data_IF_466137763823
#
_entry.id   IF_466137763823
#
_cell.length_a   1.000
_cell.length_b   1.000
_cell.length_c   1.000
_cell.angle_alpha   90.00
_cell.angle_beta   90.00
_cell.angle_gamma   90.00
#
_symmetry.space_group_name_H-M   'P 1'
#
loop_
_entity.id
_entity.type
_entity.pdbx_description
1 polymer ?
#
# COMPACT_ATOMS: atom_id res chain seq x y z
N UNK A 1 39.61 -38.32 -11.80
CA UNK A 1 38.56 -39.23 -11.74
C UNK A 1 38.46 -40.01 -10.34
N UNK A 2 37.82 -38.66 -9.71
CA UNK A 2 36.76 -39.36 -8.96
C UNK A 2 35.72 -38.05 -8.65
N UNK A 3 34.74 -38.12 -9.59
CA UNK A 3 33.35 -37.15 -9.02
C UNK A 3 32.82 -37.24 -7.54
N UNK A 4 33.04 -36.28 -7.25
CA UNK A 4 32.07 -36.21 -5.51
C UNK A 4 31.26 -35.05 -5.62
N UNK A 5 30.11 -34.91 -5.77
CA UNK A 5 28.64 -34.25 -4.85
C UNK A 5 28.85 -32.97 -5.33
N UNK A 6 27.71 -32.90 -6.28
CA UNK A 6 26.82 -31.96 -6.93
C UNK A 6 25.43 -31.85 -6.73
N UNK A 7 24.89 -33.47 -6.05
CA UNK A 7 23.26 -33.47 -6.72
C UNK A 7 22.66 -33.99 -5.54
N UNK A 8 22.46 -33.03 -4.18
CA UNK A 8 21.88 -33.41 -3.04
C UNK A 8 21.11 -31.93 -2.16
N UNK A 9 21.29 -30.68 -3.07
CA UNK A 9 20.42 -29.78 -2.08
C UNK A 9 19.27 -29.38 -2.13
N UNK A 10 17.91 -29.95 -3.34
CA UNK A 10 16.96 -29.34 -3.06
C UNK A 10 16.28 -30.38 -1.54
N UNK A 11 17.18 -31.62 -2.02
CA UNK A 11 16.27 -32.88 -0.90
C UNK A 11 16.56 -32.36 0.51
N UNK A 12 17.33 -31.79 0.84
CA UNK A 12 17.90 -31.34 2.16
C UNK A 12 17.10 -30.72 2.80
N UNK A 13 16.61 -29.38 2.04
CA UNK A 13 15.38 -28.50 2.58
C UNK A 13 14.27 -29.08 2.93
N UNK A 14 13.43 -29.96 1.89
CA UNK A 14 12.17 -30.69 1.75
C UNK A 14 12.37 -32.09 2.64
N UNK A 15 13.47 -32.59 3.22
CA UNK A 15 13.27 -33.76 4.39
C UNK A 15 13.74 -33.07 5.62
N UNK A 16 13.91 -31.63 5.85
CA UNK A 16 13.78 -30.65 7.10
C UNK A 16 12.82 -30.38 7.36
N UNK A 17 12.18 -29.76 6.31
CA UNK A 17 10.96 -29.46 6.53
C UNK A 17 9.43 -30.37 6.74
N UNK A 18 9.83 -31.76 5.99
CA UNK A 18 9.02 -32.99 6.39
C UNK A 18 9.27 -33.13 8.01
N UNK A 19 10.51 -33.19 8.53
CA UNK A 19 10.53 -33.61 9.98
C UNK A 19 10.36 -32.42 10.74
N UNK A 20 10.50 -31.49 10.60
CA UNK A 20 9.68 -30.53 11.79
C UNK A 20 7.86 -30.61 11.40
N UNK A 21 7.43 -30.41 10.44
CA UNK A 21 6.21 -30.58 10.27
C UNK A 21 5.21 -31.83 11.15
N UNK A 22 6.25 -32.74 10.89
CA UNK A 22 5.93 -34.46 11.82
C UNK A 22 6.31 -34.10 13.28
N UNK A 23 7.53 -33.29 13.84
CA UNK A 23 7.86 -33.38 14.93
C UNK A 23 6.73 -32.19 16.25
N UNK A 24 5.73 -31.55 14.90
CA UNK A 24 5.13 -30.17 15.50
C UNK A 24 3.70 -30.30 14.82
N UNK A 25 3.05 -31.66 14.59
CA UNK A 25 1.81 -32.10 13.95
C UNK A 25 1.12 -32.52 15.36
N UNK A 26 1.50 -32.33 16.42
CA UNK A 26 0.25 -32.82 17.79
C UNK A 26 0.56 -31.11 18.28
N UNK A 27 0.99 -30.34 17.90
CA UNK A 27 1.35 -28.55 18.91
C UNK A 27 0.10 -27.89 18.43
N UNK A 28 -0.69 -27.39 19.89
CA UNK A 28 -1.92 -26.60 19.64
C UNK A 28 -1.91 -25.46 18.26
N UNK A 29 -0.71 -24.61 18.27
CA UNK A 29 -0.89 -24.01 16.73
C UNK A 29 -1.41 -24.50 15.23
N UNK A 30 -0.80 -25.80 15.29
CA UNK A 30 -1.06 -26.75 13.86
C UNK A 30 -1.98 -27.60 14.19
N UNK A 31 -2.93 -27.97 15.23
CA UNK A 31 -4.25 -28.84 15.54
C UNK A 31 -5.14 -28.25 14.80
N UNK A 32 -5.70 -28.72 13.89
CA UNK A 32 -7.12 -28.33 12.98
C UNK A 32 -8.52 -27.91 13.95
N UNK A 33 -8.74 -26.44 13.36
CA UNK A 33 -9.76 -25.98 14.19
C UNK A 33 -11.14 -26.68 13.86
N UNK A 34 -11.46 -27.11 14.96
CA UNK A 34 -12.83 -27.97 15.06
C UNK A 34 -13.64 -26.68 14.80
N UNK A 35 -14.48 -27.01 13.93
CA UNK A 35 -15.85 -26.16 13.20
C UNK A 35 -16.50 -26.01 14.32
N UNK A 36 -16.70 -27.02 15.27
CA UNK A 36 -17.55 -26.66 16.66
C UNK A 36 -17.37 -25.56 17.56
N UNK A 37 -15.69 -24.96 17.91
CA UNK A 37 -15.73 -24.16 18.64
C UNK A 37 -15.87 -22.30 17.83
N UNK A 38 -16.51 -22.74 16.72
CA UNK A 38 -17.85 -21.12 16.08
C UNK A 38 -18.81 -21.06 16.08
N UNK A 39 -18.93 -21.97 16.80
CA UNK A 39 -20.83 -22.39 17.26
C UNK A 39 -21.10 -22.12 18.47
N UNK A 40 -21.28 -20.26 18.50
CA UNK A 40 -21.68 -19.66 19.39
C UNK A 40 -23.16 -20.20 19.67
N UNK A 41 -23.37 -20.33 21.12
CA UNK A 41 -24.92 -20.61 21.68
C UNK A 41 -25.39 -18.98 21.79
N UNK A 42 -27.07 -19.36 20.40
CA UNK A 42 -27.51 -17.70 21.06
C UNK A 42 -27.75 -17.53 21.87
N UNK A 43 -27.32 -16.27 22.18
CA UNK A 43 -28.19 -15.62 23.66
C UNK A 43 -29.58 -15.43 23.49
N UNK A 44 -30.34 -16.07 24.12
CA UNK A 44 -31.95 -16.17 24.72
C UNK A 44 -31.70 -15.44 25.58
N UNK A 45 -31.74 -14.08 26.37
CA UNK A 45 -32.76 -13.54 27.40
C UNK A 45 -32.47 -12.12 27.36
N UNK A 46 -33.62 -11.73 26.32
CA UNK A 46 -33.63 -10.04 27.11
C UNK A 46 -35.44 -9.87 26.49
N UNK A 47 -35.98 -10.58 27.41
CA UNK A 47 -37.55 -9.81 27.63
C UNK A 47 -37.43 -9.41 28.99
N UNK A 48 -37.83 -7.99 29.13
CA UNK A 48 -37.63 -7.05 30.21
C UNK A 48 -38.87 -7.37 30.98
N UNK A 49 -39.29 -7.56 31.78
CA UNK A 49 -40.29 -7.10 33.36
C UNK A 49 -39.88 -6.47 33.88
N UNK A 50 -40.96 -5.17 34.26
CA UNK A 50 -40.56 -4.14 35.02
C UNK A 50 -40.84 -4.56 36.46
N UNK A 51 -40.47 -3.47 37.53
CA UNK A 51 -40.63 -2.69 38.97
C UNK A 51 -40.34 -3.83 40.03
N UNK A 52 -39.46 -3.76 41.33
CA UNK A 52 -39.64 -2.87 42.14
C UNK A 52 -38.91 -3.64 43.36
N UNK A 53 -38.11 -2.08 43.97
CA UNK A 53 -38.07 -1.57 45.13
C UNK A 53 -37.67 -3.15 46.45
N UNK A 54 -36.33 -2.43 47.12
CA UNK A 54 -35.94 -2.14 48.22
C UNK A 54 -35.26 -3.73 49.16
N UNK A 55 -33.92 -3.00 50.17
CA UNK A 55 -33.68 -3.26 51.41
C UNK A 55 -32.63 -4.82 51.12
N UNK A 56 -31.49 -4.51 51.63
CA UNK A 56 -31.15 -5.69 52.41
C UNK A 56 -29.86 -5.50 52.33
N UNK A 57 -28.58 -5.60 53.41
CA UNK A 57 -26.86 -5.54 53.56
C UNK A 57 -26.74 -6.84 54.02
N UNK A 58 -25.11 -7.32 54.29
CA UNK A 58 -24.58 -8.51 53.14
C UNK A 58 -24.21 -9.63 54.14
N UNK A 59 -24.33 -10.72 54.06
CA UNK A 59 -23.47 -11.66 54.62
C UNK A 59 -22.20 -12.51 53.16
N UNK A 60 -20.89 -12.33 53.97
CA UNK A 60 -19.56 -13.32 54.01
C UNK A 60 -19.72 -14.69 53.47
N UNK A 61 -18.76 -15.30 52.77
CA UNK A 61 -17.85 -16.27 53.52
C UNK A 61 -18.51 -17.55 52.50
N UNK A 62 -17.73 -18.07 51.39
CA UNK A 62 -16.90 -18.97 51.47
C UNK A 62 -17.09 -20.80 51.05
N UNK A 63 -16.61 -21.76 50.25
CA UNK A 63 -16.48 -22.27 48.95
C UNK A 63 -16.98 -23.78 49.92
N UNK A 64 -17.20 -24.69 48.79
CA UNK A 64 -17.82 -25.97 47.96
C UNK A 64 -17.62 -26.82 47.03
N UNK A 65 -16.82 -27.73 46.95
CA UNK A 65 -16.24 -28.79 46.52
C UNK A 65 -16.87 -28.58 44.80
N UNK A 66 -15.74 -29.55 44.53
CA UNK A 66 -15.16 -30.33 43.52
C UNK A 66 -16.19 -31.53 43.05
N UNK A 67 -17.01 -32.32 42.05
CA UNK A 67 -18.28 -32.95 42.39
C UNK A 67 -17.94 -33.53 41.15
N UNK A 68 -17.30 -35.19 41.20
CA UNK A 68 -16.96 -36.48 40.56
C UNK A 68 -17.93 -36.69 39.69
N UNK A 69 -17.84 -37.57 38.97
CA UNK A 69 -18.39 -38.74 38.18
C UNK A 69 -19.35 -38.55 37.39
N UNK A 70 -19.99 -38.55 35.78
CA UNK A 70 -20.62 -40.02 35.85
C UNK A 70 -20.07 -40.35 34.18
N UNK A 71 -19.89 -41.64 33.69
CA UNK A 71 -19.05 -42.62 33.00
C UNK A 71 -20.72 -42.85 31.99
N UNK A 72 -20.39 -42.43 30.95
CA UNK A 72 -21.75 -43.23 29.81
C UNK A 72 -21.04 -43.06 28.44
N UNK A 73 -20.22 -44.67 28.63
CA UNK A 73 -20.31 -45.37 27.12
C UNK A 73 -21.26 -45.47 26.52
N UNK A 74 -21.30 -45.26 25.00
CA UNK A 74 -22.04 -45.35 23.77
C UNK A 74 -21.21 -45.83 23.02
N UNK A 75 -21.73 -46.88 22.13
CA UNK A 75 -21.48 -47.81 20.86
C UNK A 75 -20.94 -46.92 19.23
N UNK A 76 -20.14 -46.86 18.62
CA UNK A 76 -19.82 -47.21 17.58
C UNK A 76 -21.11 -47.03 16.71
N UNK A 77 -20.36 -46.13 15.59
CA UNK A 77 -20.85 -46.17 13.78
C UNK A 77 -19.55 -46.04 13.01
N UNK A 78 -19.70 -47.37 12.22
CA UNK A 78 -18.66 -47.83 11.19
C UNK A 78 -18.66 -46.71 10.11
N UNK A 79 -18.01 -45.41 9.48
CA UNK A 79 -18.15 -45.00 8.48
C UNK A 79 -16.65 -45.83 7.66
N UNK A 80 -16.75 -46.44 6.24
CA UNK A 80 -16.05 -46.76 5.31
C UNK A 80 -15.90 -45.48 4.01
N UNK A 81 -15.13 -45.32 4.27
CA UNK A 81 -14.96 -44.05 2.69
C UNK A 81 -13.55 -44.29 1.81
N UNK A 82 -13.64 -44.79 0.50
CA UNK A 82 -12.85 -45.14 -0.28
C UNK A 82 -11.88 -43.93 -0.58
N UNK A 83 -10.76 -44.79 -0.94
CA UNK A 83 -9.60 -43.85 -1.67
C UNK A 83 -9.55 -43.40 -2.62
N UNK A 84 -9.18 -42.00 -3.26
CA UNK A 84 -8.61 -41.31 -4.51
C UNK A 84 -7.19 -41.00 -4.42
N UNK A 85 -6.25 -42.09 -4.95
CA UNK A 85 -4.87 -41.27 -5.29
C UNK A 85 -5.26 -40.89 -6.66
N UNK A 86 -5.40 -39.15 -6.62
CA UNK A 86 -4.43 -38.88 -8.08
C UNK A 86 -3.35 -38.59 -8.19
N UNK A 87 -2.55 -39.06 -8.47
CA UNK A 87 -0.92 -38.96 -8.47
C UNK A 87 -1.42 -37.76 -9.76
N UNK A 88 -0.27 -36.59 -9.17
CA UNK A 88 -0.76 -35.41 -10.25
C UNK A 88 1.30 -35.45 -10.42
N UNK A 89 1.55 -35.17 -11.27
CA UNK A 89 3.27 -34.42 -11.04
C UNK A 89 3.17 -33.53 -10.38
N UNK A 90 4.31 -33.56 -9.48
CA UNK A 90 4.94 -31.90 -8.77
C UNK A 90 5.89 -31.83 -9.77
N UNK A 91 5.54 -30.89 -10.44
CA UNK A 91 6.74 -30.03 -11.32
C UNK A 91 6.96 -29.15 -10.14
N UNK A 92 7.88 -28.81 -9.73
CA UNK A 92 8.97 -28.27 -8.58
C UNK A 92 9.00 -26.81 -9.67
N UNK A 93 8.38 -25.89 -9.37
CA UNK A 93 8.32 -24.43 -9.86
C UNK A 93 8.68 -23.71 -8.87
N UNK A 94 10.13 -23.65 -8.52
CA UNK A 94 10.92 -22.92 -7.88
C UNK A 94 10.55 -21.26 -8.22
N UNK A 95 9.46 -20.52 -7.06
CA UNK A 95 9.78 -19.34 -7.72
C UNK A 95 10.66 -18.45 -6.89
N UNK A 96 11.80 -17.57 -7.51
CA UNK A 96 12.61 -17.06 -7.58
C UNK A 96 12.33 -15.99 -9.06
N UNK A 97 12.27 -14.88 -9.24
CA UNK A 97 12.36 -13.82 -9.91
C UNK A 97 13.14 -13.59 -10.37
N UNK A 98 13.62 -14.29 -11.64
CA UNK A 98 14.75 -14.18 -12.32
C UNK A 98 14.63 -15.03 -13.85
N UNK A 99 13.68 -14.40 -14.79
CA UNK A 99 13.97 -15.00 -16.14
C UNK A 99 14.68 -14.08 -17.19
N UNK A 100 15.91 -14.86 -17.33
CA UNK A 100 16.14 -15.26 -18.76
C UNK A 100 15.78 -15.60 -19.33
N UNK A 101 15.49 -15.61 -20.49
CA UNK A 101 15.61 -16.62 -21.89
C UNK A 101 15.42 -16.21 -23.30
N UNK A 102 16.26 -15.66 -24.01
CA UNK A 102 16.53 -15.76 -25.67
C UNK A 102 15.51 -14.84 -26.77
N UNK A 103 16.20 -14.50 -26.84
CA UNK A 103 15.56 -13.86 -28.14
C UNK A 103 15.23 -14.52 -29.76
N UNK A 104 14.55 -13.88 -30.34
CA UNK A 104 14.03 -14.53 -32.11
C UNK A 104 13.78 -13.15 -32.49
N UNK A 105 14.54 -12.31 -32.76
CA UNK A 105 14.62 -11.14 -33.85
C UNK A 105 13.54 -11.12 -35.23
N UNK A 106 12.20 -10.48 -34.98
CA UNK A 106 11.28 -10.66 -36.35
C UNK A 106 10.58 -9.14 -36.25
N UNK A 107 11.63 -8.56 -37.20
CA UNK A 107 10.74 -6.99 -37.62
C UNK A 107 9.49 -7.42 -38.51
N UNK A 108 8.33 -6.70 -38.57
CA UNK A 108 8.66 -5.96 -40.32
C UNK A 108 7.58 -4.57 -39.90
N UNK A 109 8.50 -3.87 -40.79
CA UNK A 109 7.62 -2.90 -41.34
C UNK A 109 6.18 -1.84 -40.75
N UNK A 110 6.85 -0.45 -40.63
CA UNK A 110 5.38 0.69 -40.95
C UNK A 110 4.92 0.78 -42.18
N UNK A 111 3.19 0.80 -41.52
CA UNK A 111 2.10 1.04 -42.94
C UNK A 111 1.60 2.39 -42.09
N UNK A 112 1.25 3.67 -42.64
CA UNK A 112 0.79 4.32 -41.68
C UNK A 112 -0.71 4.67 -42.06
N UNK A 113 -1.71 5.62 -41.18
CA UNK A 113 -2.93 5.73 -41.87
C UNK A 113 -3.68 6.60 -40.69
N UNK A 114 -3.71 7.85 -41.13
CA UNK A 114 -4.49 9.14 -40.35
C UNK A 114 -5.19 9.05 -40.42
N UNK A 115 -6.57 9.31 -38.74
CA UNK A 115 -7.30 9.95 -38.90
C UNK A 115 -7.73 9.83 -37.11
N UNK A 116 -6.99 11.12 -36.68
CA UNK A 116 -8.18 12.32 -36.27
C UNK A 116 -9.04 11.65 -35.17
N UNK A 117 -8.88 11.81 -33.89
CA UNK A 117 -9.42 12.02 -32.39
C UNK A 117 -8.76 13.04 -31.82
N UNK A 118 -9.47 14.05 -31.15
CA UNK A 118 -8.99 15.05 -30.56
C UNK A 118 -8.14 14.79 -28.91
N UNK A 119 -7.29 14.29 -28.54
CA UNK A 119 -6.24 14.16 -27.84
C UNK A 119 -5.60 15.69 -27.73
N UNK A 120 -5.46 16.30 -26.29
CA UNK A 120 -4.66 17.49 -26.16
C UNK A 120 -3.28 16.81 -26.35
N UNK A 121 -2.91 17.83 -27.45
CA UNK A 121 -1.60 17.20 -27.62
C UNK A 121 -0.22 17.63 -26.71
N UNK A 122 0.24 16.84 -25.87
CA UNK A 122 1.40 17.06 -24.96
C UNK A 122 2.69 18.14 -26.00
N UNK A 123 3.02 19.23 -24.59
CA UNK A 123 3.86 20.22 -25.36
C UNK A 123 5.32 19.16 -26.16
N UNK A 124 5.47 19.29 -27.14
CA UNK A 124 7.15 18.81 -27.41
C UNK A 124 8.22 18.90 -26.60
N UNK A 125 9.40 17.87 -25.98
CA UNK A 125 10.01 18.10 -24.97
C UNK A 125 10.88 18.52 -25.55
N UNK A 126 10.79 19.96 -24.81
CA UNK A 126 11.97 20.55 -24.82
C UNK A 126 13.44 20.01 -23.97
N UNK A 127 14.06 20.34 -24.62
CA UNK A 127 15.98 19.93 -24.53
C UNK A 127 16.24 19.64 -23.53
N UNK A 128 16.71 18.47 -22.70
CA UNK A 128 17.50 18.77 -21.05
C UNK A 128 17.94 19.82 -20.94
N UNK A 129 17.87 20.51 -19.95
CA UNK A 129 18.63 21.47 -18.87
C UNK A 129 19.82 21.09 -18.26
N UNK A 130 20.78 21.39 -18.60
CA UNK A 130 22.48 21.35 -18.14
C UNK A 130 22.00 22.39 -16.37
N UNK A 131 22.59 20.71 -15.80
CA UNK A 131 23.09 21.43 -14.14
C UNK A 131 22.84 22.77 -14.01
N UNK A 132 21.93 23.53 -13.74
CA UNK A 132 21.68 24.66 -12.85
C UNK A 132 21.79 24.54 -11.39
N UNK A 133 22.33 25.52 -10.47
CA UNK A 133 22.32 25.33 -9.01
C UNK A 133 21.39 25.89 -8.24
N UNK A 134 21.09 24.70 -7.24
CA UNK A 134 19.57 25.12 -6.75
C UNK A 134 20.09 25.87 -5.24
N UNK A 135 19.45 27.38 -5.69
CA UNK A 135 19.14 27.71 -4.33
C UNK A 135 17.50 28.71 -5.00
N UNK A 136 16.47 28.27 -4.21
CA UNK A 136 14.65 28.63 -4.59
C UNK A 136 14.69 27.70 -5.87
N UNK A 137 14.25 26.53 -5.52
CA UNK A 137 13.01 25.67 -6.14
C UNK A 137 11.64 26.68 -6.10
N UNK A 138 11.59 27.22 -7.47
CA UNK A 138 10.04 28.14 -7.48
C UNK A 138 9.71 26.82 -8.73
N UNK A 139 8.51 26.14 -7.84
CA UNK A 139 7.35 25.09 -8.08
C UNK A 139 7.45 25.34 -9.57
N UNK A 140 7.72 23.77 -10.07
CA UNK A 140 7.72 24.02 -11.53
C UNK A 140 6.69 23.77 -12.22
N UNK A 141 5.95 24.76 -12.29
CA UNK A 141 4.05 24.74 -12.55
C UNK A 141 3.69 24.06 -13.85
N UNK A 142 2.98 23.09 -13.51
CA UNK A 142 2.68 22.39 -15.01
C UNK A 142 1.90 23.03 -15.92
N UNK A 143 1.98 22.25 -16.92
CA UNK A 143 0.91 22.97 -18.39
C UNK A 143 0.04 22.49 -17.78
N UNK A 144 -0.79 23.08 -18.61
CA UNK A 144 -2.06 23.39 -18.87
C UNK A 144 -2.92 21.82 -18.83
N UNK A 145 -3.50 21.77 -18.65
CA UNK A 145 -4.53 19.95 -18.73
C UNK A 145 -3.82 19.18 -17.82
N UNK A 146 -1.88 19.61 -17.44
CA UNK A 146 -1.47 18.75 -16.85
C UNK A 146 -1.42 18.62 -15.32
N UNK A 147 -0.57 17.72 -14.63
CA UNK A 147 -0.38 17.88 -13.36
C UNK A 147 0.78 17.11 -12.97
N UNK A 148 1.36 17.69 -12.37
CA UNK A 148 2.96 16.81 -11.65
C UNK A 148 2.55 15.54 -11.16
N UNK A 149 3.28 14.37 -10.59
CA UNK A 149 3.09 13.64 -9.86
C UNK A 149 4.19 12.80 -9.55
N UNK A 150 4.51 12.40 -8.21
CA UNK A 150 6.06 12.31 -7.69
C UNK A 150 5.97 11.24 -6.62
N UNK A 151 6.94 10.39 -6.98
CA UNK A 151 7.26 9.10 -6.11
C UNK A 151 8.76 8.43 -5.65
N UNK A 152 9.60 8.35 -5.03
CA UNK A 152 10.73 8.24 -5.08
C UNK A 152 11.51 9.59 -5.15
N UNK A 153 12.41 9.66 -6.20
CA UNK A 153 13.41 10.57 -6.71
C UNK A 153 12.60 11.06 -7.93
N UNK A 154 11.69 10.92 -8.60
CA UNK A 154 10.81 10.53 -10.08
C UNK A 154 9.60 11.77 -9.59
N UNK A 155 9.88 12.82 -10.80
CA UNK A 155 8.27 13.29 -11.12
C UNK A 155 8.04 13.12 -12.23
N UNK A 156 7.14 13.17 -12.55
CA UNK A 156 6.19 12.83 -14.28
C UNK A 156 4.82 13.32 -13.97
N UNK A 157 4.37 13.87 -15.29
CA UNK A 157 3.30 14.78 -15.64
C UNK A 157 2.37 13.57 -16.34
N UNK A 158 1.29 13.96 -15.92
CA UNK A 158 0.12 12.96 -16.10
C UNK A 158 -1.39 14.27 -16.77
N UNK A 159 -2.12 13.37 -17.39
CA UNK A 159 -2.71 14.14 -17.19
C UNK A 159 -4.09 14.88 -16.02
N UNK A 160 -4.70 16.09 -16.06
CA UNK A 160 -5.05 16.43 -14.37
C UNK A 160 -6.26 15.67 -14.50
N UNK A 161 -7.09 15.34 -15.67
CA UNK A 161 -7.95 15.06 -15.84
C UNK A 161 -7.77 13.20 -14.80
N UNK A 162 -7.05 12.50 -14.81
CA UNK A 162 -6.98 11.65 -14.07
C UNK A 162 -6.43 11.12 -12.60
N UNK A 163 -8.16 10.50 -11.82
CA UNK A 163 -7.60 10.59 -10.72
C UNK A 163 -7.04 9.94 -10.28
N UNK A 164 -7.15 9.03 -8.84
CA UNK A 164 -5.85 8.14 -8.01
C UNK A 164 -6.96 7.00 -7.70
N UNK A 165 -6.41 5.66 -7.74
CA UNK A 165 -6.91 4.53 -7.65
C UNK A 165 -6.14 3.21 -7.35
N UNK A 166 -6.00 2.60 -7.29
CA UNK A 166 -5.57 1.21 -7.21
C UNK A 166 -5.79 0.42 -7.90
N UNK A 167 -4.25 0.00 -8.53
CA UNK A 167 -3.20 -0.64 -9.81
C UNK A 167 -4.24 -2.04 -9.04
N UNK A 168 -4.69 -2.93 -10.29
CA UNK A 168 -5.07 -4.69 -10.26
C UNK A 168 -3.22 -5.22 -9.39
N UNK A 169 -3.43 -5.97 -8.61
CA UNK A 169 -2.63 -6.64 -7.78
C UNK A 169 -2.92 -8.12 -8.39
N UNK A 170 -1.94 -8.99 -7.87
CA UNK A 170 -1.67 -10.22 -8.68
C UNK A 170 -3.00 -11.47 -8.08
N UNK A 171 -3.28 -10.74 -6.83
CA UNK A 171 -4.45 -11.21 -6.07
C UNK A 171 -6.01 -10.71 -6.67
N UNK A 172 -5.66 -10.50 -7.75
CA UNK A 172 -7.17 -9.22 -8.61
C UNK A 172 -8.53 -10.92 -8.51
N UNK A 173 -7.91 -12.17 -8.52
CA UNK A 173 -9.34 -13.10 -8.47
C UNK A 173 -9.57 -13.34 -7.15
N UNK A 174 -8.78 -13.10 -5.82
CA UNK A 174 -9.16 -13.34 -4.75
C UNK A 174 -10.01 -12.35 -3.74
N UNK A 175 -10.92 -11.82 -4.45
CA UNK A 175 -11.94 -11.43 -3.96
C UNK A 175 -13.31 -11.35 -4.78
N UNK A 176 -13.99 -11.35 -4.85
CA UNK A 176 -15.65 -10.45 -5.26
C UNK A 176 -15.72 -9.62 -5.53
N UNK A 177 -14.67 -8.43 -6.06
CA UNK A 177 -14.78 -7.30 -5.76
C UNK A 177 -13.86 -6.04 -6.15
N UNK A 178 -12.95 -6.72 -7.31
CA UNK A 178 -11.78 -5.71 -7.68
C UNK A 178 -12.33 -4.99 -8.73
N UNK A 179 -13.56 -3.60 -8.40
CA UNK A 179 -14.65 -3.00 -9.09
C UNK A 179 -13.07 -1.82 -9.97
N UNK A 180 -12.92 -2.11 -11.46
CA UNK A 180 -12.37 -1.52 -12.66
C UNK A 180 -12.84 0.08 -12.21
N UNK A 181 -11.43 0.84 -11.68
CA UNK A 181 -12.06 2.52 -11.80
C UNK A 181 -12.97 2.78 -13.69
N UNK A 182 -13.66 3.56 -13.48
CA UNK A 182 -14.70 4.05 -14.58
C UNK A 182 -13.35 5.36 -15.29
N UNK A 183 -12.18 5.51 -14.89
CA UNK A 183 -12.02 6.75 -15.90
C UNK A 183 -10.10 6.36 -15.29
N UNK A 184 -8.82 6.77 -16.27
CA UNK A 184 -7.62 6.65 -16.15
C UNK A 184 -7.22 7.11 -14.66
N UNK A 185 -6.33 6.56 -14.04
CA UNK A 185 -5.84 6.94 -12.63
C UNK A 185 -4.40 6.49 -12.52
N UNK A 186 -4.12 7.31 -11.58
CA UNK A 186 -2.46 7.17 -10.91
C UNK A 186 -2.53 6.30 -9.87
N UNK A 187 -1.90 5.03 -9.96
CA UNK A 187 -2.09 3.90 -8.50
C UNK A 187 -1.09 4.81 -7.41
N UNK A 188 -1.82 4.44 -6.30
CA UNK A 188 -1.96 4.83 -5.05
C UNK A 188 -1.00 3.73 -4.47
N UNK A 189 0.09 4.32 -3.79
CA UNK A 189 1.30 3.58 -3.03
C UNK A 189 1.43 1.87 -3.62
N UNK A 190 1.83 1.64 -5.16
CA UNK A 190 2.45 0.91 -5.41
C UNK A 190 3.44 -0.37 -4.90
N UNK A 191 4.36 0.64 -3.65
CA UNK A 191 5.25 0.18 -3.32
C UNK A 191 4.84 -0.44 -2.04
N UNK A 192 3.81 -0.56 -0.87
CA UNK A 192 3.36 -1.17 0.16
C UNK A 192 2.51 -1.56 0.19
N UNK A 193 1.89 -1.86 -1.28
CA UNK A 193 0.61 -2.71 -0.66
C UNK A 193 0.34 -3.96 -0.25
N UNK A 194 -0.06 -4.43 0.49
CA UNK A 194 -0.14 -6.08 0.91
C UNK A 194 -1.03 -6.32 -0.34
N UNK A 195 -0.25 -7.42 -0.94
CA UNK A 195 -1.46 -8.24 -1.56
C UNK A 195 -1.07 -9.90 -1.25
N UNK A 196 -2.26 -10.39 -1.10
CA UNK A 196 -2.90 -11.88 -1.27
C UNK A 196 -1.95 -12.58 -1.69
N UNK A 197 -0.87 -14.03 -1.28
CA UNK A 197 -0.48 -14.93 -1.55
C UNK A 197 -1.49 -15.66 -2.48
N UNK A 198 -1.80 -15.18 -3.23
CA UNK A 198 -3.10 -16.12 -4.39
C UNK A 198 -2.54 -16.13 -5.33
N UNK A 199 -2.19 -17.40 -6.34
CA UNK A 199 -2.20 -17.64 -7.74
C UNK A 199 -3.16 -17.57 -8.41
N UNK A 200 -3.55 -16.57 -9.23
CA UNK A 200 -4.90 -16.35 -10.02
C UNK A 200 -4.46 -17.62 -11.44
N UNK A 201 -5.76 -17.74 -11.58
CA UNK A 201 -5.57 -19.21 -12.55
C UNK A 201 -5.05 -18.57 -13.78
N UNK A 202 -5.77 -17.76 -14.35
CA UNK A 202 -5.67 -16.96 -15.78
C UNK A 202 -4.66 -15.36 -15.72
N UNK A 203 -4.42 -14.91 -16.77
CA UNK A 203 -4.28 -13.33 -17.14
C UNK A 203 -5.62 -12.53 -16.54
N UNK A 204 -5.05 -11.43 -15.94
CA UNK A 204 -5.71 -10.64 -15.94
C UNK A 204 -7.21 -10.61 -16.77
N UNK A 205 -8.33 -10.29 -16.84
CA UNK A 205 -9.26 -9.76 -17.74
C UNK A 205 -9.10 -8.63 -17.96
N UNK A 206 -9.30 -8.23 -19.30
CA UNK A 206 -9.95 -6.78 -20.06
C UNK A 206 -10.68 -6.01 -19.27
N UNK A 207 -12.00 -6.82 -18.81
CA UNK A 207 -12.93 -5.90 -17.86
C UNK A 207 -12.47 -5.47 -17.26
N UNK A 208 -11.15 -5.95 -15.88
CA UNK A 208 -10.64 -5.32 -15.04
C UNK A 208 -9.43 -4.36 -15.55
N UNK A 209 -9.15 -4.48 -16.47
CA UNK A 209 -7.86 -3.48 -16.75
C UNK A 209 -8.51 -2.03 -17.36
N UNK A 210 -7.30 -1.45 -17.00
CA UNK A 210 -7.71 0.21 -16.65
C UNK A 210 -6.44 0.81 -17.36
N UNK A 211 -6.34 2.37 -18.06
CA UNK A 211 -5.45 2.88 -18.57
C UNK A 211 -4.84 3.35 -16.89
N UNK A 212 -3.66 3.33 -16.53
CA UNK A 212 -2.99 3.87 -15.89
C UNK A 212 -1.59 4.00 -15.46
N UNK A 213 -0.77 4.53 -14.48
CA UNK A 213 0.43 4.96 -14.32
C UNK A 213 0.60 4.02 -12.49
N UNK A 214 1.89 3.27 -12.98
CA UNK A 214 2.54 2.62 -11.89
C UNK A 214 3.69 2.76 -11.41
N UNK A 215 4.16 2.79 -10.24
CA UNK A 215 5.51 2.84 -10.16
C UNK A 215 6.12 1.66 -9.18
N UNK A 216 7.65 1.28 -9.19
CA UNK A 216 8.04 0.49 -8.01
C UNK A 216 9.55 1.06 -8.01
N UNK A 217 10.02 1.05 -6.47
CA UNK A 217 11.44 0.60 -6.42
C UNK A 217 12.36 0.13 -7.80
N UNK A 218 13.02 0.24 -8.39
CA UNK A 218 13.63 -0.44 -9.56
C UNK A 218 14.76 -1.31 -8.92
N UNK A 219 14.45 -2.57 -9.25
CA UNK A 219 15.40 -3.62 -9.28
C UNK A 219 16.95 -3.21 -10.42
N UNK A 220 18.11 -3.52 -9.93
CA UNK A 220 19.40 -4.01 -10.60
C UNK A 220 19.14 -4.57 -12.30
N UNK A 221 18.47 -5.79 -12.25
CA UNK A 221 18.02 -6.15 -13.86
C UNK A 221 16.47 -5.58 -14.09
N UNK A 222 15.81 -4.29 -13.87
CA UNK A 222 15.11 -3.71 -14.70
C UNK A 222 15.30 -3.07 -15.70
N UNK A 223 14.83 -3.23 -16.87
CA UNK A 223 15.14 -2.61 -17.98
C UNK A 223 13.62 -1.64 -18.85
N UNK A 224 14.02 -1.01 -19.77
CA UNK A 224 12.87 -0.41 -20.73
C UNK A 224 12.08 -1.50 -21.60
N UNK A 225 11.44 -1.60 -21.03
CA UNK A 225 10.28 -2.55 -21.85
C UNK A 225 8.88 -2.27 -22.58
N UNK A 226 8.51 -2.85 -23.40
CA UNK A 226 6.98 -3.11 -23.94
C UNK A 226 6.34 -4.41 -24.03
N UNK A 227 5.33 -4.57 -23.16
CA UNK A 227 4.85 -5.97 -22.83
C UNK A 227 3.92 -6.08 -23.02
N UNK A 228 3.55 -7.35 -24.15
CA UNK A 228 1.98 -7.46 -24.51
C UNK A 228 1.42 -8.27 -23.40
N UNK A 229 0.10 -7.58 -22.80
CA UNK A 229 -0.50 -8.40 -21.85
C UNK A 229 -2.00 -9.35 -22.40
N UNK A 230 -1.93 -9.43 -23.37
CA UNK A 230 -2.88 -9.58 -24.44
C UNK A 230 -3.91 -9.00 -24.67
N UNK A 231 -4.99 -9.67 -25.15
CA UNK A 231 -5.70 -8.83 -25.38
C UNK A 231 -6.17 -7.51 -25.88
N UNK A 232 -5.19 -7.32 -26.73
CA UNK A 232 -5.13 -5.85 -26.52
C UNK A 232 -4.51 -4.87 -26.00
N UNK A 233 -3.84 -5.10 -24.71
CA UNK A 233 -3.41 -3.63 -23.86
C UNK A 233 -1.66 -4.26 -23.70
N UNK A 234 -1.15 -3.10 -23.28
CA UNK A 234 0.55 -2.79 -23.33
C UNK A 234 0.60 -2.37 -22.30
N UNK A 235 1.72 -2.92 -21.19
CA UNK A 235 2.16 -2.25 -20.07
C UNK A 235 3.63 -1.68 -20.85
N UNK A 236 3.99 -0.22 -20.91
CA UNK A 236 5.48 0.50 -21.56
C UNK A 236 6.07 0.52 -19.47
N UNK A 237 7.16 0.27 -19.38
CA UNK A 237 7.97 0.26 -18.55
C UNK A 237 9.03 0.99 -19.30
N UNK A 238 9.75 2.05 -17.75
CA UNK A 238 10.89 3.11 -18.11
C UNK A 238 11.40 2.80 -16.85
N UNK A 239 12.61 2.45 -16.82
CA UNK A 239 13.56 2.88 -15.32
C UNK A 239 13.93 4.69 -15.74
N UNK A 240 13.80 5.14 -14.20
CA UNK A 240 14.35 6.71 -14.26
C UNK A 240 14.79 6.27 -12.66
N UNK A 241 16.01 6.77 -12.78
CA UNK A 241 16.58 6.43 -11.30
C UNK A 241 16.43 5.36 -10.40
N UNK A 242 15.96 5.63 -9.43
CA UNK A 242 15.61 4.53 -8.26
C UNK A 242 13.70 4.39 -8.38
N UNK A 243 13.16 4.51 -9.64
CA UNK A 243 11.84 4.16 -10.04
C UNK A 243 11.75 3.41 -11.51
N UNK A 244 10.74 2.37 -11.24
CA UNK A 244 10.49 1.68 -12.53
C UNK A 244 8.95 2.28 -12.65
N UNK A 245 8.91 3.39 -13.57
CA UNK A 245 7.57 3.54 -13.84
C UNK A 245 6.82 2.74 -14.80
N UNK A 246 5.65 2.44 -14.74
CA UNK A 246 4.83 1.27 -16.15
C UNK A 246 3.54 1.98 -15.91
N UNK A 247 3.24 2.27 -17.24
CA UNK A 247 1.88 2.74 -17.77
C UNK A 247 1.54 1.53 -18.80
N UNK A 248 0.05 0.98 -17.89
CA UNK A 248 -0.40 -0.06 -19.25
C UNK A 248 -1.74 0.85 -19.58
N UNK A 249 -2.12 1.04 -21.27
CA UNK A 249 -2.85 0.91 -21.51
C UNK A 249 -3.19 0.44 -22.70
N UNK A 250 -4.55 0.78 -23.64
CA UNK A 250 -5.03 -0.48 -24.65
C UNK A 250 -3.74 -0.45 -25.84
N UNK A 251 -3.62 -0.74 -26.15
CA UNK A 251 -2.22 -1.09 -27.34
C UNK A 251 -2.48 -0.11 -28.56
N UNK A 252 -3.89 0.40 -28.74
CA UNK A 252 -4.09 1.68 -29.62
C UNK A 252 -3.38 3.04 -29.18
N UNK A 253 -3.31 2.74 -27.51
CA UNK A 253 -3.19 4.24 -26.89
C UNK A 253 -1.67 4.00 -26.40
N UNK A 254 -0.59 3.05 -27.08
CA UNK A 254 0.33 3.14 -26.72
C UNK A 254 1.62 5.07 -27.12
N UNK A 255 1.27 5.71 -27.59
CA UNK A 255 1.63 7.03 -27.28
C UNK A 255 1.45 7.73 -26.57
N UNK A 256 0.26 7.22 -25.68
CA UNK A 256 -0.09 7.94 -24.48
C UNK A 256 1.14 7.71 -23.65
N UNK A 257 1.53 6.67 -23.54
CA UNK A 257 2.15 5.64 -22.12
C UNK A 257 3.58 6.36 -22.65
N UNK A 258 3.84 6.42 -23.96
CA UNK A 258 5.17 6.93 -24.21
C UNK A 258 5.72 8.69 -24.12
N UNK A 259 4.27 9.20 -23.89
CA UNK A 259 4.24 10.78 -24.02
C UNK A 259 4.55 10.78 -22.36
N UNK A 260 3.91 10.26 -21.42
CA UNK A 260 3.93 10.43 -19.89
C UNK A 260 5.08 10.02 -19.75
N UNK A 261 5.71 8.76 -20.04
CA UNK A 261 7.21 8.27 -19.75
C UNK A 261 8.35 9.39 -20.24
N UNK A 262 7.97 9.90 -21.04
CA UNK A 262 9.10 10.81 -22.04
C UNK A 262 9.22 12.18 -21.09
N UNK A 263 7.97 12.52 -19.86
CA UNK A 263 8.41 13.42 -19.41
C UNK A 263 8.84 13.22 -18.05
N UNK A 264 9.49 11.85 -17.63
CA UNK A 264 9.91 11.72 -16.17
C UNK A 264 11.09 12.66 -15.87
N UNK A 265 11.68 12.72 -15.23
CA UNK A 265 12.60 13.61 -14.85
C UNK A 265 12.91 13.43 -13.25
N UNK A 266 14.27 13.18 -12.36
CA UNK A 266 14.74 13.11 -11.27
C UNK A 266 14.99 14.05 -10.77
N UNK A 267 14.46 14.11 -9.55
CA UNK A 267 14.39 15.43 -8.65
C UNK A 267 14.41 15.02 -7.25
N UNK A 268 15.65 16.39 -6.65
CA UNK A 268 16.02 15.74 -4.97
C UNK A 268 14.48 16.35 -4.39
N UNK A 269 13.78 17.11 -4.56
CA UNK A 269 12.75 17.74 -4.16
C UNK A 269 11.90 17.49 -5.18
N UNK A 270 10.35 17.34 -5.17
CA UNK A 270 9.54 17.36 -6.02
C UNK A 270 8.86 18.70 -6.33
N UNK A 271 7.70 19.17 -7.17
CA UNK A 271 7.47 19.79 -7.84
C UNK A 271 6.64 21.09 -6.53
N UNK A 272 6.71 20.35 -5.44
CA UNK A 272 5.91 20.51 -4.70
C UNK A 272 6.32 21.05 -3.66
N UNK A 273 7.43 20.69 -3.49
CA UNK A 273 8.04 21.36 -2.16
C UNK A 273 8.60 19.86 -1.17
N UNK A 274 8.15 18.59 -1.51
CA UNK A 274 8.59 17.76 -0.83
C UNK A 274 10.04 16.88 -0.92
N UNK A 275 11.15 16.92 -0.11
CA UNK A 275 11.61 16.20 -0.45
C UNK A 275 11.69 15.04 -0.41
N UNK A 276 12.85 14.14 -1.39
CA UNK A 276 12.46 12.40 -1.78
C UNK A 276 12.81 11.57 -0.71
N UNK A 277 13.70 12.34 0.23
CA UNK A 277 13.98 11.13 1.04
C UNK A 277 13.31 12.29 2.80
N UNK A 278 13.20 11.08 3.64
CA UNK A 278 13.10 11.37 5.03
C UNK A 278 14.27 11.85 5.47
N UNK A 279 14.61 12.91 5.74
CA UNK A 279 16.03 13.36 6.45
C UNK A 279 15.72 13.05 7.81
N UNK A 280 16.66 14.33 8.49
CA UNK A 280 16.44 14.83 9.39
C UNK A 280 15.26 16.28 9.33
N UNK A 281 14.40 16.30 9.56
CA UNK A 281 12.75 17.30 9.46
C UNK A 281 13.56 18.21 10.07
N UNK A 282 13.99 19.07 9.75
CA UNK A 282 13.91 20.26 10.80
C UNK A 282 12.81 21.21 11.06
N UNK A 283 12.23 20.70 12.31
CA UNK A 283 10.66 21.02 12.53
C UNK A 283 10.89 22.90 13.04
N UNK A 284 10.10 23.52 12.21
CA UNK A 284 9.82 24.77 11.86
C UNK A 284 9.93 25.85 13.20
N UNK A 285 8.59 26.43 13.17
CA UNK A 285 8.17 27.36 14.18
C UNK A 285 6.85 26.72 14.72
N UNK A 286 6.86 27.18 15.81
CA UNK A 286 5.57 25.96 16.60
C UNK A 286 4.37 26.36 15.70
N UNK A 287 3.81 25.54 15.43
CA UNK A 287 2.55 25.97 14.12
C UNK A 287 1.02 26.78 15.07
N UNK A 288 1.25 27.07 16.19
CA UNK A 288 0.46 27.48 17.28
C UNK A 288 0.38 29.18 16.66
N UNK A 289 1.91 29.27 16.40
CA UNK A 289 2.16 31.23 16.00
C UNK A 289 2.15 31.52 14.27
N UNK A 290 1.81 30.32 13.51
CA UNK A 290 1.11 30.55 12.14
C UNK A 290 0.03 31.34 11.77
N UNK A 291 -0.13 32.69 11.69
CA UNK A 291 -1.21 33.72 11.43
C UNK A 291 -1.99 33.83 10.63
N UNK A 292 -1.21 33.12 9.45
CA UNK A 292 -1.96 32.73 8.24
C UNK A 292 -1.14 31.78 7.38
N UNK A 293 -2.54 30.97 6.84
CA UNK A 293 -1.75 29.94 5.61
C UNK A 293 -2.72 29.83 4.71
N UNK A 294 -1.83 30.35 3.43
CA UNK A 294 -2.08 30.46 2.31
C UNK A 294 -1.72 28.91 1.74
N UNK A 295 -0.96 27.96 2.29
CA UNK A 295 -0.77 26.49 1.43
C UNK A 295 -0.22 25.72 2.83
N UNK A 296 -0.48 24.38 2.53
CA UNK A 296 0.19 23.25 3.30
C UNK A 296 0.53 22.52 2.10
N UNK A 297 1.46 21.63 2.06
CA UNK A 297 1.41 20.51 1.22
C UNK A 297 1.89 19.35 2.13
N UNK A 298 1.10 18.12 1.71
CA UNK A 298 1.40 17.08 2.94
C UNK A 298 2.64 16.12 1.71
N UNK A 299 3.37 15.65 2.62
CA UNK A 299 4.16 14.84 2.14
C UNK A 299 4.18 13.55 2.96
N UNK A 300 4.11 12.25 2.29
CA UNK A 300 4.30 11.17 2.57
C UNK A 300 5.91 10.07 2.13
N UNK A 301 6.07 9.72 3.16
CA UNK A 301 7.04 9.17 2.89
C UNK A 301 6.72 7.44 3.75
N UNK A 302 7.36 6.34 2.92
CA UNK A 302 7.31 4.82 3.02
C UNK A 302 8.66 4.37 3.64
N UNK A 303 8.11 3.51 4.59
CA UNK A 303 9.74 2.38 4.89
C UNK A 303 10.30 1.54 4.02
N UNK A 304 10.87 2.27 3.37
CA UNK A 304 11.80 1.60 2.36
C UNK A 304 13.08 0.97 2.58
N UNK A 305 13.53 -0.52 2.52
CA UNK A 305 14.81 -1.25 2.60
C UNK A 305 15.78 -0.16 2.15
N UNK A 306 16.85 0.44 2.89
CA UNK A 306 18.04 1.15 2.80
C UNK A 306 17.63 2.39 3.01
N UNK A 307 18.76 3.23 2.58
CA UNK A 307 18.94 5.12 2.56
C UNK A 307 18.38 5.55 1.81
N UNK A 308 17.36 5.12 0.71
CA UNK A 308 17.41 5.59 -0.87
C UNK A 308 16.30 6.08 -0.23
N UNK A 309 15.96 7.24 -1.79
CA UNK A 309 14.64 7.82 -2.00
C UNK A 309 13.45 7.21 -1.96
N UNK A 310 12.66 7.43 -0.82
CA UNK A 310 11.28 6.96 -0.22
C UNK A 310 10.22 7.81 -0.05
N UNK A 311 9.64 8.92 -0.80
CA UNK A 311 8.77 10.03 -0.83
C UNK A 311 7.85 8.58 -1.25
N UNK A 312 6.94 8.48 -0.59
CA UNK A 312 5.08 7.82 -1.41
C UNK A 312 4.02 8.68 -2.35
N UNK A 313 4.02 9.74 -1.71
CA UNK A 313 3.09 10.99 -2.59
C UNK A 313 3.72 12.23 -2.10
N UNK A 314 2.92 12.82 -2.82
CA UNK A 314 2.83 14.47 -2.03
C UNK A 314 1.34 14.87 -2.73
N UNK A 315 1.01 15.67 -2.07
CA UNK A 315 -0.57 16.54 -2.45
C UNK A 315 -0.54 18.09 -1.89
N UNK A 316 -0.24 19.23 -2.35
CA UNK A 316 -0.73 20.79 -2.36
C UNK A 316 -2.35 20.97 -1.86
N UNK A 317 -2.41 21.63 -0.98
CA UNK A 317 -3.95 22.31 -0.04
C UNK A 317 -3.30 23.86 -0.53
N UNK A 318 -4.35 24.41 -0.57
CA UNK A 318 -5.02 25.91 -0.70
C UNK A 318 -5.59 26.87 -0.46
N UNK A 319 -5.49 28.11 0.09
CA UNK A 319 -6.34 28.62 0.32
C UNK A 319 -7.61 28.30 1.58
N UNK A 320 -9.15 27.93 1.52
CA UNK A 320 -9.82 27.12 2.22
C UNK A 320 -9.40 25.80 2.76
N UNK A 321 -9.07 24.84 1.94
CA UNK A 321 -8.35 23.86 2.04
C UNK A 321 -6.99 23.67 3.35
N UNK A 322 -6.20 24.55 2.69
CA UNK A 322 -5.39 24.73 4.11
C UNK A 322 -5.72 25.43 5.28
N UNK A 323 -6.16 26.12 5.23
CA UNK A 323 -7.08 26.77 6.69
C UNK A 323 -7.98 25.50 7.04
N UNK A 324 -8.56 24.43 6.42
CA UNK A 324 -9.61 23.88 7.10
C UNK A 324 -8.64 22.71 7.63
N UNK A 325 -7.51 22.25 6.63
CA UNK A 325 -6.40 21.44 7.89
C UNK A 325 -6.27 22.01 8.92
N UNK A 326 -5.58 22.91 9.06
CA UNK A 326 -4.61 23.52 10.24
C UNK A 326 -5.66 23.73 11.23
N UNK A 327 -7.02 24.27 11.19
CA UNK A 327 -8.24 24.44 11.84
C UNK A 327 -9.11 23.02 12.63
N UNK A 328 -8.58 21.85 11.78
CA UNK A 328 -8.61 20.87 12.23
C UNK A 328 -7.59 19.75 13.34
N UNK A 329 -6.57 20.37 13.52
CA UNK A 329 -5.92 20.14 14.19
C UNK A 329 -6.31 19.82 16.02
N UNK A 330 -6.99 20.51 16.29
CA UNK A 330 -7.44 20.92 17.58
C UNK A 330 -6.61 21.06 18.94
N UNK A 331 -6.63 21.39 19.96
CA UNK A 331 -5.69 21.98 21.06
C UNK A 331 -4.56 21.31 21.41
N UNK A 332 -3.12 21.69 21.78
CA UNK A 332 -2.39 20.47 22.22
C UNK A 332 -2.84 19.53 23.39
N UNK A 333 -2.33 17.90 23.27
CA UNK A 333 -2.30 17.32 24.45
C UNK A 333 -0.93 16.55 24.28
N UNK A 334 -1.10 16.31 25.94
CA UNK A 334 -0.09 15.40 26.32
C UNK A 334 -0.34 14.12 25.84
N UNK A 335 0.82 13.41 25.16
CA UNK A 335 1.12 12.22 24.30
C UNK A 335 1.41 11.28 25.70
N UNK A 336 0.89 9.80 25.86
CA UNK A 336 1.52 9.00 26.41
C UNK A 336 3.21 8.30 25.52
N UNK A 337 3.72 7.37 26.61
CA UNK A 337 4.91 7.00 25.77
C UNK A 337 4.48 5.79 25.07
N UNK A 338 4.81 5.22 24.14
CA UNK A 338 4.72 4.31 23.57
C UNK A 338 5.07 2.93 24.29
N UNK A 339 4.31 1.98 24.55
CA UNK A 339 4.18 0.88 24.61
C UNK A 339 5.57 0.26 24.41
N UNK A 340 6.65 -0.35 25.49
CA UNK A 340 7.75 -0.77 25.14
C UNK A 340 8.22 -1.83 24.01
N UNK A 341 6.68 -3.01 23.34
CA UNK A 341 6.73 -3.87 22.37
C UNK A 341 7.08 -3.00 20.90
N UNK A 342 6.48 -1.88 20.39
CA UNK A 342 6.43 -0.95 19.54
C UNK A 342 7.64 -0.87 19.26
N UNK A 343 7.59 -1.68 17.56
CA UNK A 343 8.87 -1.08 16.81
C UNK A 343 8.57 -0.14 15.53
N UNK A 344 9.21 1.65 16.10
CA UNK A 344 8.83 1.87 14.97
C UNK A 344 9.10 1.92 13.46
N UNK A 345 8.22 2.09 12.67
CA UNK A 345 8.31 2.05 11.28
C UNK A 345 8.62 3.60 10.58
N UNK A 346 9.44 4.09 9.55
CA UNK A 346 9.69 4.78 9.56
C UNK A 346 8.96 5.50 8.39
N UNK A 347 7.42 4.84 7.93
CA UNK A 347 6.38 5.46 7.66
C UNK A 347 6.02 6.53 8.00
N UNK A 348 6.26 8.05 7.65
CA UNK A 348 5.61 9.21 7.98
C UNK A 348 5.21 10.42 7.25
N UNK A 349 3.99 10.99 7.41
CA UNK A 349 3.43 11.97 6.96
C UNK A 349 3.80 13.23 7.22
N UNK A 350 4.77 14.55 6.67
CA UNK A 350 4.88 15.80 7.04
C UNK A 350 3.83 16.68 6.10
N UNK A 351 3.46 17.45 6.91
CA UNK A 351 2.76 19.21 6.72
C UNK A 351 3.54 19.95 6.79
N UNK A 352 3.84 20.19 5.14
CA UNK A 352 4.98 21.90 5.29
C UNK A 352 3.57 22.72 4.94
N UNK A 353 3.65 23.77 6.16
CA UNK A 353 3.13 24.83 6.09
C UNK A 353 3.94 26.25 5.45
N UNK A 354 3.47 27.11 4.24
CA UNK A 354 3.89 28.16 3.76
C UNK A 354 5.45 27.52 3.45
N UNK A 355 5.44 26.80 2.40
CA UNK A 355 6.80 26.28 2.22
C UNK A 355 7.97 25.64 3.56
N UNK A 356 7.19 25.35 4.43
CA UNK A 356 8.02 24.95 5.71
C UNK A 356 8.30 25.79 6.50
N UNK A 357 7.71 26.76 6.82
CA UNK A 357 7.76 28.01 7.79
C UNK A 357 7.41 26.89 9.31
N UNK A 358 6.42 26.21 8.81
CA UNK A 358 6.18 25.23 9.83
C UNK A 358 6.50 23.96 9.67
N UNK A 359 6.81 22.56 10.48
CA UNK A 359 6.56 21.66 10.03
C UNK A 359 5.93 20.45 10.99
N UNK A 360 5.02 19.72 10.24
CA UNK A 360 4.24 19.05 11.36
C UNK A 360 4.07 17.56 10.98
N UNK A 361 4.76 16.56 12.08
CA UNK A 361 5.23 15.16 11.33
C UNK A 361 3.66 14.43 12.17
N UNK A 362 3.52 13.62 11.61
CA UNK A 362 2.70 12.06 11.83
C UNK A 362 2.89 10.91 11.35
N UNK A 363 3.97 10.15 12.30
CA UNK A 363 4.62 8.94 12.71
C UNK A 363 3.29 8.14 11.77
N UNK A 364 3.69 7.15 11.19
CA UNK A 364 2.82 5.97 11.27
C UNK A 364 3.02 4.50 11.62
N UNK A 365 3.55 4.90 13.21
CA UNK A 365 3.67 3.48 13.93
C UNK A 365 3.09 2.39 14.24
N UNK A 366 1.72 2.78 13.93
CA UNK A 366 0.79 1.44 14.60
C UNK A 366 0.44 1.37 15.82
N UNK A 367 1.18 2.01 16.52
CA UNK A 367 0.83 1.72 18.37
C UNK A 367 0.66 2.96 18.94
N UNK A 368 -0.05 3.88 18.47
CA UNK A 368 -0.15 4.86 19.10
C UNK A 368 -1.74 5.62 18.25
N UNK A 369 -2.59 6.39 18.86
CA UNK A 369 -3.07 7.09 17.87
C UNK A 369 -2.61 8.11 17.31
N UNK A 370 -3.00 8.50 16.09
CA UNK A 370 -2.41 9.74 15.04
C UNK A 370 -2.04 10.49 15.75
N UNK A 371 -1.02 11.47 16.15
CA UNK A 371 -1.11 12.61 16.68
C UNK A 371 0.20 13.41 15.48
N UNK A 372 -0.41 14.48 15.00
CA UNK A 372 0.62 15.82 14.66
C UNK A 372 1.82 16.22 15.51
N UNK A 373 2.74 16.05 15.52
CA UNK A 373 4.23 16.67 16.24
C UNK A 373 4.40 17.50 15.36
N UNK A 374 4.62 18.92 16.11
CA UNK A 374 5.49 19.90 15.41
C UNK A 374 6.83 20.31 16.30
N UNK A 375 7.19 19.39 17.11
CA UNK A 375 8.49 19.64 17.64
C UNK A 375 8.42 20.01 19.32
N UNK A 376 7.19 21.25 18.90
CA UNK A 376 6.67 21.50 20.81
C UNK A 376 5.29 21.17 21.37
N UNK A 377 4.29 21.02 20.34
CA UNK A 377 3.40 20.42 20.80
C UNK A 377 3.01 19.06 19.99
N UNK A 378 2.07 18.30 20.74
CA UNK A 378 1.10 17.52 19.90
C UNK A 378 0.09 17.75 19.45
N UNK A 379 -0.91 17.35 18.55
CA UNK A 379 -2.48 18.06 18.06
C UNK A 379 -3.25 16.47 17.70
N UNK A 380 -4.00 16.09 18.02
CA UNK A 380 -5.30 14.99 17.82
C UNK A 380 -5.78 15.60 16.75
N UNK A 381 -5.75 15.19 15.17
CA UNK A 381 -6.47 15.60 14.29
C UNK A 381 -7.79 15.61 14.48
N UNK A 382 -8.79 16.17 14.12
CA UNK A 382 -10.53 15.92 13.56
C UNK A 382 -10.28 14.87 12.64
N UNK A 383 -11.58 14.03 12.71
CA UNK A 383 -11.70 13.15 11.30
C UNK A 383 -11.93 13.52 10.21
N UNK A 384 -12.46 14.59 10.14
CA UNK A 384 -12.41 15.47 8.88
C UNK A 384 -10.79 16.15 8.22
N UNK A 385 -10.12 16.54 9.11
CA UNK A 385 -8.33 16.84 8.96
C UNK A 385 -8.05 15.47 8.44
N UNK A 386 -7.83 14.47 8.94
CA UNK A 386 -7.35 13.13 8.80
C UNK A 386 -7.44 12.35 7.39
N UNK A 387 -9.24 12.77 7.24
CA UNK A 387 -9.22 12.00 6.11
C UNK A 387 -9.35 13.49 4.93
N UNK A 388 -9.01 14.40 5.09
CA UNK A 388 -9.05 15.36 4.23
C UNK A 388 -7.01 15.23 3.80
N UNK A 389 -6.57 15.21 4.61
CA UNK A 389 -5.09 15.33 4.34
C UNK A 389 -4.78 13.28 3.60
N UNK A 390 -5.10 12.77 3.93
CA UNK A 390 -4.80 11.30 3.54
C UNK A 390 -6.16 10.94 2.66
N UNK A 391 -5.73 12.16 1.32
CA UNK A 391 -6.13 11.52 0.43
C UNK A 391 -5.62 12.03 -1.08
N UNK A 392 -6.05 11.32 -2.44
CA UNK A 392 -5.61 11.21 -3.77
C UNK A 392 -3.96 9.95 -3.48
N UNK A 393 -2.74 10.83 -4.11
CA UNK A 393 -1.92 10.35 -4.07
C UNK A 393 -1.16 9.33 -2.65
N UNK A 394 -1.60 10.19 -1.55
CA UNK A 394 -1.12 9.82 -0.21
C UNK A 394 -2.22 8.68 0.46
N UNK A 395 -1.54 7.35 0.51
CA UNK A 395 -1.60 6.21 1.49
C UNK A 395 -2.70 6.02 2.81
N UNK A 396 -3.59 5.67 2.00
CA UNK A 396 -4.71 4.61 2.95
C UNK A 396 -3.71 3.39 3.79
N UNK A 397 -3.00 2.57 4.09
CA UNK A 397 -2.59 1.97 4.63
C UNK A 397 -3.98 1.02 4.97
N UNK A 398 -3.98 -0.64 4.69
CA UNK A 398 -4.40 -1.80 5.38
C UNK A 398 -3.74 -1.17 7.05
N UNK A 399 -4.30 -0.27 7.56
CA UNK A 399 -3.56 0.07 9.09
C UNK A 399 -4.62 -0.98 9.74
N UNK A 400 -4.10 -2.09 10.62
CA UNK A 400 -4.32 -2.84 11.42
C UNK A 400 -4.71 -2.64 12.51
N UNK A 401 -4.23 -1.32 12.65
CA UNK A 401 -5.23 -0.36 13.71
C UNK A 401 -6.45 0.38 12.88
N UNK A 402 -7.55 -0.29 13.44
CA UNK A 402 -8.84 -0.01 13.55
C UNK A 402 -9.25 1.40 13.81
N UNK A 403 -8.17 1.91 14.73
CA UNK A 403 -8.25 3.02 15.67
C UNK A 403 -7.83 4.37 14.51
N UNK A 404 -6.79 4.41 13.91
CA UNK A 404 -6.32 4.85 12.86
C UNK A 404 -7.58 5.38 11.53
N UNK A 405 -7.65 3.62 11.01
CA UNK A 405 -8.98 4.13 10.28
C UNK A 405 -10.25 4.70 10.95
N UNK A 406 -10.90 4.29 12.13
CA UNK A 406 -12.04 4.47 13.02
C UNK A 406 -11.72 6.33 12.68
N UNK A 407 -10.40 6.73 13.55
CA UNK A 407 -10.17 8.33 13.79
C UNK A 407 -10.19 9.63 12.07
N UNK A 408 -9.59 8.07 10.96
CA UNK A 408 -9.26 9.05 9.65
C UNK A 408 -10.58 8.42 8.72
N UNK A 409 -11.06 7.73 8.21
CA UNK A 409 -11.86 6.85 7.68
C UNK A 409 -13.13 7.98 8.00
N UNK A 410 -13.94 8.26 7.13
CA UNK A 410 -14.84 9.21 7.04
C UNK A 410 -16.30 8.33 7.20
#
# INVERSE_FOLDING_TARGET
MTDHDRADSPDRAERAFRRAFREHADDRDFAPIELTDLEGKPSADLEGKPSADLEGKPSADEPGALGARRRGTWVGVAAASVALVLAVPVIGIWFSNRDTISATAGAPAAAGGAQDSRIESFPEPAAQPSTATLSGATEAQAPAGLRWESMLDVAVLVPDAWGHDFAPGPDWCAADGYQRPDAPFVDRNPSARATMAIACPEPMPDALRQTHLTWRPAATTDVDRTQDLGDGWLAVSRRVSSALLTVEVPATDQQLADDILATAQVVEVDPRGCPVRLGDVTLGAPVAQTTATDSVVACQYADLPGDGPNLAGSVAFTGADAHAILGGLGEPVTASEPPQACTPTRDELTLRINGGEAVLRLPFDGCRPPLFDDGHARYRPSRATCAGVLTGPLWQGLYPNEELASACHP
#
